data_IF_113332154898
#
_entry.id   IF_113332154898
#
_cell.length_a   1.000
_cell.length_b   1.000
_cell.length_c   1.000
_cell.angle_alpha   90.00
_cell.angle_beta   90.00
_cell.angle_gamma   90.00
#
_symmetry.space_group_name_H-M   'P 1'
#
loop_
_entity.id
_entity.type
_entity.pdbx_description
1 polymer ?
#
# COMPACT_ATOMS: atom_id res chain seq x y z
N UNK A 1 4.27 -29.67 -2.20
CA UNK A 1 4.62 -28.17 -1.29
C UNK A 1 4.65 -27.22 -1.93
N UNK A 2 3.18 -26.21 -2.03
CA UNK A 2 3.26 -24.67 -2.57
C UNK A 2 3.99 -24.25 -1.61
N UNK A 3 5.25 -23.52 -1.98
CA UNK A 3 5.84 -22.56 -0.75
C UNK A 3 5.46 -20.89 -1.16
N UNK A 4 4.92 -20.49 -0.56
CA UNK A 4 3.80 -18.99 0.13
C UNK A 4 5.19 -18.07 0.08
N UNK A 5 5.48 -17.84 -1.34
CA UNK A 5 6.50 -16.81 -1.89
C UNK A 5 6.12 -14.77 -1.35
N UNK A 6 5.19 -14.83 -0.91
CA UNK A 6 4.77 -13.53 -0.51
C UNK A 6 4.45 -13.72 1.02
N UNK A 7 4.48 -12.18 1.67
CA UNK A 7 3.46 -12.10 2.97
C UNK A 7 3.22 -10.54 3.18
N UNK A 8 2.28 -10.63 3.82
CA UNK A 8 0.88 -9.02 4.28
C UNK A 8 1.31 -9.17 5.54
N UNK A 9 1.41 -8.19 5.68
CA UNK A 9 1.60 -7.37 7.31
C UNK A 9 0.51 -6.13 7.23
N UNK A 10 -0.30 -6.47 8.28
CA UNK A 10 -1.23 -5.13 8.53
C UNK A 10 -0.59 -4.57 9.42
N UNK A 11 -0.62 -3.16 8.82
CA UNK A 11 0.29 -2.01 9.89
C UNK A 11 -1.08 -0.66 9.89
N UNK A 12 -0.76 -0.65 11.46
CA UNK A 12 -1.16 1.25 11.49
C UNK A 12 -0.50 2.06 11.60
N UNK A 13 -0.81 3.35 11.28
CA UNK A 13 -0.06 4.47 11.48
C UNK A 13 -1.50 5.66 11.77
N UNK A 14 -0.45 6.52 12.93
CA UNK A 14 -1.11 7.51 13.18
C UNK A 14 -0.29 8.78 13.03
N UNK A 15 -0.67 9.63 11.92
CA UNK A 15 0.08 10.71 11.76
C UNK A 15 -0.30 12.14 12.30
N UNK A 16 -0.17 13.36 12.55
CA UNK A 16 -0.97 14.53 12.76
C UNK A 16 -1.37 14.95 11.68
N UNK A 17 -2.20 16.05 11.77
CA UNK A 17 -2.54 17.10 10.61
C UNK A 17 -2.72 18.22 11.38
N UNK A 18 -2.65 19.06 10.23
CA UNK A 18 -2.86 20.79 10.66
C UNK A 18 -4.25 20.87 9.77
N UNK A 19 -5.10 21.14 10.46
CA UNK A 19 -5.86 21.81 9.66
C UNK A 19 -6.81 20.59 8.82
N UNK A 20 -6.71 20.67 7.46
CA UNK A 20 -7.68 19.80 6.59
C UNK A 20 -6.62 18.76 6.07
N UNK A 21 -6.67 17.68 5.89
CA UNK A 21 -6.33 16.42 5.50
C UNK A 21 -5.98 16.83 3.76
N UNK A 22 -4.50 16.59 3.68
CA UNK A 22 -4.08 17.27 2.66
C UNK A 22 -3.58 15.69 1.73
N UNK A 23 -2.91 15.81 0.19
CA UNK A 23 -2.39 14.95 -0.62
C UNK A 23 -1.19 14.84 -0.08
N UNK A 24 -0.37 16.02 0.39
CA UNK A 24 0.74 15.84 1.34
C UNK A 24 0.63 14.75 2.74
N UNK A 25 -0.35 14.95 3.43
CA UNK A 25 -0.24 14.04 4.35
C UNK A 25 -0.52 12.73 4.27
N UNK A 26 -1.57 12.75 3.08
CA UNK A 26 -1.88 11.04 2.33
C UNK A 26 -0.55 10.68 2.18
N UNK A 27 0.83 11.59 1.31
CA UNK A 27 1.85 10.69 0.94
C UNK A 27 2.62 10.90 1.86
N UNK A 28 3.08 11.37 3.07
CA UNK A 28 3.81 11.45 3.83
C UNK A 28 3.51 10.23 4.99
N UNK A 29 1.90 9.52 5.11
CA UNK A 29 1.55 8.92 5.73
C UNK A 29 2.38 7.20 4.62
N UNK A 30 2.01 7.53 3.06
CA UNK A 30 2.81 6.46 2.62
C UNK A 30 4.12 6.05 2.62
N UNK A 31 5.26 7.29 2.60
CA UNK A 31 6.65 7.09 2.72
C UNK A 31 6.79 6.62 3.64
N UNK A 32 6.25 7.00 4.85
CA UNK A 32 5.95 6.19 6.48
C UNK A 32 6.60 4.87 6.42
N UNK A 33 5.17 4.79 6.04
CA UNK A 33 4.64 2.84 5.82
C UNK A 33 6.05 2.49 4.79
N UNK A 34 6.07 2.65 3.74
CA UNK A 34 7.10 2.40 2.95
C UNK A 34 8.45 2.22 3.75
N UNK A 35 9.27 2.97 4.68
CA UNK A 35 10.23 3.00 5.26
C UNK A 35 10.01 1.83 6.60
N UNK A 36 9.00 1.42 6.52
CA UNK A 36 9.08 0.70 7.56
C UNK A 36 9.86 -0.59 7.65
N UNK A 37 10.35 -1.80 8.14
CA UNK A 37 11.24 -2.93 8.47
C UNK A 37 10.98 -3.65 7.70
N UNK A 38 11.24 -4.03 6.87
CA UNK A 38 11.06 -5.16 5.92
C UNK A 38 11.32 -6.85 6.54
N UNK A 39 10.79 -7.94 6.55
CA UNK A 39 11.05 -9.15 7.40
C UNK A 39 12.12 -9.50 6.37
N UNK A 40 13.31 -10.25 7.38
CA UNK A 40 14.60 -10.74 6.43
C UNK A 40 14.39 -11.39 5.28
N UNK A 41 15.26 -11.21 4.02
CA UNK A 41 15.01 -11.92 2.63
C UNK A 41 13.53 -11.91 2.30
N UNK A 42 12.91 -10.48 2.36
CA UNK A 42 11.76 -9.85 1.58
C UNK A 42 11.75 -8.57 1.21
N UNK A 43 11.36 -8.07 0.31
CA UNK A 43 11.20 -6.30 -0.45
C UNK A 43 9.99 -5.85 -0.38
N UNK A 44 9.31 -4.96 0.33
CA UNK A 44 8.07 -4.33 -0.45
C UNK A 44 7.62 -4.37 -1.74
N UNK A 45 6.83 -4.63 -2.33
CA UNK A 45 6.19 -5.00 -3.47
C UNK A 45 5.00 -4.09 -3.44
N UNK A 46 3.80 -4.24 -2.41
CA UNK A 46 2.84 -2.95 -2.65
C UNK A 46 2.10 -2.60 -1.11
N UNK A 47 1.62 -1.11 -1.26
CA UNK A 47 1.32 -0.77 -0.09
C UNK A 47 -0.23 -0.62 -0.27
N UNK A 48 -1.38 -0.87 0.44
CA UNK A 48 -2.71 -0.25 -0.03
C UNK A 48 -3.54 -0.29 1.58
N UNK A 49 -3.43 1.35 1.62
CA UNK A 49 -4.14 2.38 2.74
C UNK A 49 -5.72 1.60 2.14
N UNK A 50 -6.40 0.59 2.97
CA UNK A 50 -7.55 -0.52 3.68
C UNK A 50 -8.72 0.32 4.06
N UNK A 51 -7.94 1.34 4.79
CA UNK A 51 -9.25 2.36 5.99
C UNK A 51 -8.22 3.37 6.40
N UNK A 52 -8.89 4.56 6.57
CA UNK A 52 -8.91 5.85 7.10
C UNK A 52 -10.05 6.06 8.54
N UNK A 53 -9.43 6.66 9.81
CA UNK A 53 -9.94 6.89 10.44
C UNK A 53 -9.62 8.54 11.22
N UNK A 54 -11.12 9.09 11.15
CA UNK A 54 -10.93 10.72 11.09
C UNK A 54 -11.93 11.04 12.58
N UNK A 55 -11.68 11.64 13.21
CA UNK A 55 -12.95 11.99 14.50
C UNK A 55 -13.57 10.83 14.54
N UNK A 56 -13.15 10.24 15.10
CA UNK A 56 -14.06 8.77 15.67
C UNK A 56 -14.79 8.06 14.55
N UNK A 57 -14.94 8.36 12.92
CA UNK A 57 -15.67 7.94 12.40
C UNK A 57 -14.19 6.96 11.05
N UNK A 58 -14.71 6.15 10.47
CA UNK A 58 -14.19 5.38 9.37
C UNK A 58 -14.31 5.40 8.34
N UNK A 59 -13.49 5.14 7.13
CA UNK A 59 -14.45 5.56 5.52
C UNK A 59 -13.07 4.48 5.09
N UNK A 60 -13.04 4.30 3.84
CA UNK A 60 -12.65 3.45 2.71
C UNK A 60 -11.92 4.34 1.73
N UNK A 61 -12.79 5.77 1.53
CA UNK A 61 -12.46 6.67 0.57
C UNK A 61 -11.03 7.71 1.38
N UNK A 62 -10.30 8.24 0.17
CA UNK A 62 -9.48 9.05 0.99
C UNK A 62 -10.12 10.29 1.57
N UNK A 63 -9.81 10.75 2.85
CA UNK A 63 -10.88 11.60 3.52
C UNK A 63 -10.24 13.22 3.44
N UNK A 64 -10.46 13.53 2.13
CA UNK A 64 -9.65 14.64 1.79
C UNK A 64 -10.29 15.53 1.76
N UNK A 65 -9.61 16.98 2.73
CA UNK A 65 -10.19 18.51 2.49
C UNK A 65 -11.39 17.77 4.36
N UNK A 66 -10.96 16.71 4.62
CA UNK A 66 -11.70 16.73 6.05
C UNK A 66 -10.97 17.03 7.30
N UNK A 67 -11.81 18.08 8.56
CA UNK A 67 -11.27 18.57 9.11
C UNK A 67 -10.72 18.05 10.17
N UNK A 68 -9.77 17.50 10.85
CA UNK A 68 -8.65 16.72 11.24
C UNK A 68 -7.59 17.00 12.41
N UNK A 69 -7.74 16.98 13.69
CA UNK A 69 -6.09 16.57 14.24
C UNK A 69 -4.96 15.88 13.89
N UNK A 70 -5.48 14.65 13.58
CA UNK A 70 -5.13 13.19 13.10
C UNK A 70 -5.79 12.60 12.09
N UNK A 71 -4.90 11.24 11.29
CA UNK A 71 -5.32 10.60 10.50
C UNK A 71 -4.48 9.47 10.49
N UNK A 72 -5.52 8.81 11.32
CA UNK A 72 -4.97 7.20 11.51
C UNK A 72 -5.58 6.26 10.59
N UNK A 73 -4.72 5.55 9.94
CA UNK A 73 -4.67 4.50 8.62
C UNK A 73 -4.29 3.41 8.71
N UNK A 74 -4.91 2.09 8.21
CA UNK A 74 -4.54 1.15 8.44
C UNK A 74 -3.93 0.75 6.97
N UNK A 75 -3.00 -0.54 6.69
CA UNK A 75 -2.33 -0.45 6.01
C UNK A 75 -2.13 -1.72 5.72
N UNK A 76 -2.19 -2.67 4.39
CA UNK A 76 -1.61 -3.94 3.97
C UNK A 76 -0.68 -3.73 3.19
N UNK A 77 0.91 -4.23 3.88
CA UNK A 77 2.23 -3.93 3.55
C UNK A 77 2.55 -5.53 2.70
N UNK A 78 2.36 -5.68 1.59
CA UNK A 78 2.70 -6.51 0.79
C UNK A 78 4.15 -6.97 0.19
N UNK A 79 4.69 -7.60 0.92
CA UNK A 79 6.23 -8.33 0.71
C UNK A 79 6.56 -9.64 -0.17
N UNK A 80 7.27 -9.47 -0.98
CA UNK A 80 7.77 -10.96 -2.06
C UNK A 80 8.80 -10.97 -1.52
N UNK A 81 9.19 -12.48 -1.53
CA UNK A 81 11.10 -13.01 -1.46
C UNK A 81 12.09 -12.64 -2.50
N UNK A 82 13.08 -12.10 -2.01
CA UNK A 82 14.20 -11.31 -2.76
C UNK A 82 14.46 -12.13 -4.07
N UNK A 83 14.93 -13.51 -3.12
CA UNK A 83 15.40 -14.17 -4.26
C UNK A 83 14.57 -15.08 -5.27
N UNK A 84 12.92 -14.60 -5.29
CA UNK A 84 12.27 -14.97 -6.30
C UNK A 84 11.88 -13.27 -7.39
N UNK A 85 12.12 -12.43 -6.83
CA UNK A 85 12.06 -11.30 -7.57
C UNK A 85 13.28 -10.85 -8.25
N UNK A 86 14.12 -10.61 -7.47
CA UNK A 86 15.66 -10.15 -8.23
C UNK A 86 16.20 -10.78 -9.35
N UNK A 87 15.85 -12.09 -9.97
CA UNK A 87 16.15 -12.83 -10.84
C UNK A 87 15.60 -12.06 -11.90
N UNK A 88 14.29 -12.12 -11.98
CA UNK A 88 13.52 -10.99 -13.04
C UNK A 88 13.87 -9.79 -12.86
N UNK A 89 14.24 -8.88 -11.76
CA UNK A 89 15.03 -7.68 -12.12
C UNK A 89 16.35 -7.51 -12.87
N UNK A 90 17.05 -8.53 -12.40
CA UNK A 90 17.96 -8.91 -13.29
C UNK A 90 18.14 -8.62 -14.52
N UNK A 91 17.48 -9.80 -15.52
CA UNK A 91 16.59 -9.81 -16.63
C UNK A 91 16.20 -8.91 -17.43
N UNK A 92 15.55 -8.03 -16.95
CA UNK A 92 14.95 -6.31 -17.37
C UNK A 92 16.33 -5.72 -17.29
N UNK A 93 16.60 -5.10 -16.13
CA UNK A 93 17.88 -4.73 -16.08
C UNK A 93 19.02 -4.99 -17.50
N UNK A 94 19.44 -6.18 -17.56
CA UNK A 94 19.89 -6.54 -18.62
C UNK A 94 19.85 -6.22 -19.84
N UNK A 95 18.45 -5.71 -20.30
CA UNK A 95 17.93 -5.58 -21.43
C UNK A 95 17.92 -3.65 -21.48
N UNK A 96 18.62 -3.44 -21.05
CA UNK A 96 18.88 -1.97 -20.39
C UNK A 96 17.64 -1.00 -20.29
N UNK A 97 16.60 -1.45 -19.75
CA UNK A 97 15.61 -1.10 -19.19
C UNK A 97 15.54 -0.75 -17.91
N UNK A 98 14.73 0.54 -17.22
CA UNK A 98 14.72 1.14 -16.01
C UNK A 98 13.40 0.02 -15.55
N UNK A 99 13.36 -0.21 -14.48
CA UNK A 99 12.07 -0.88 -13.96
C UNK A 99 12.09 0.58 -13.08
N UNK A 100 10.32 0.48 -13.08
CA UNK A 100 9.73 2.18 -11.93
C UNK A 100 8.95 1.04 -11.18
N UNK A 101 8.60 0.31 -11.40
CA UNK A 101 7.77 -0.30 -10.10
C UNK A 101 7.40 -1.94 -10.02
N UNK A 102 7.59 -2.65 -9.10
CA UNK A 102 7.04 -3.88 -8.75
C UNK A 102 5.39 -4.22 -7.90
N UNK A 103 4.54 -4.67 -9.01
CA UNK A 103 3.80 -4.75 -8.51
C UNK A 103 3.03 -6.63 -8.33
N UNK A 104 2.68 -6.79 -7.41
CA UNK A 104 2.20 -8.40 -6.93
C UNK A 104 0.64 -8.43 -7.58
N UNK A 105 0.87 -9.60 -8.62
CA UNK A 105 -0.79 -10.08 -8.96
C UNK A 105 -1.37 -10.12 -7.24
N UNK A 106 -1.46 -10.59 -6.50
CA UNK A 106 -2.52 -10.45 -5.76
C UNK A 106 -3.11 -9.18 -5.20
N UNK A 107 -1.78 -8.49 -5.05
CA UNK A 107 -2.25 -6.62 -4.78
C UNK A 107 -3.45 -6.09 -6.03
N UNK A 108 -2.71 -6.75 -7.39
CA UNK A 108 -3.40 -6.25 -8.16
C UNK A 108 -5.02 -6.77 -8.22
N UNK A 109 -4.89 -7.91 -8.17
CA UNK A 109 -6.57 -8.59 -8.16
C UNK A 109 -6.96 -7.78 -6.98
N UNK A 110 -6.61 -7.66 -6.18
CA UNK A 110 -7.79 -6.92 -4.55
C UNK A 110 -8.04 -5.51 -5.25
N UNK A 111 -7.00 -5.05 -5.96
CA UNK A 111 -7.41 -3.79 -6.56
C UNK A 111 -8.48 -3.83 -7.53
N UNK A 112 -8.47 -4.28 -8.58
CA UNK A 112 -9.93 -5.08 -9.43
C UNK A 112 -10.95 -5.44 -8.82
N UNK A 113 -10.75 -6.36 -8.01
CA UNK A 113 -12.21 -6.26 -7.11
C UNK A 113 -12.51 -5.51 -6.29
N UNK A 114 -11.74 -4.59 -5.72
CA UNK A 114 -12.42 -3.48 -4.87
C UNK A 114 -12.97 -2.52 -6.06
N UNK A 115 -12.12 -2.36 -7.52
CA UNK A 115 -13.16 -1.50 -8.11
C UNK A 115 -13.91 -1.84 -9.06
N UNK A 116 -14.28 -2.98 -9.41
CA UNK A 116 -15.45 -3.62 -9.49
C UNK A 116 -16.50 -3.94 -8.64
N UNK A 117 -16.56 -3.71 -7.14
CA UNK A 117 -17.71 -3.64 -6.28
C UNK A 117 -17.63 -2.34 -5.53
N UNK A 118 -17.05 -1.44 -6.16
CA UNK A 118 -17.38 0.17 -6.15
C UNK A 118 -18.38 0.22 -7.34
N UNK A 119 -18.41 -0.13 -8.72
CA UNK A 119 -19.29 -0.17 -9.75
C UNK A 119 -20.81 -0.78 -9.19
N UNK A 120 -20.98 -1.89 -8.57
CA UNK A 120 -22.21 -2.61 -8.34
C UNK A 120 -22.94 -1.52 -7.04
N UNK A 121 -22.13 -0.63 -6.29
CA UNK A 121 -23.08 -0.34 -5.13
C UNK A 121 -23.39 1.36 -6.02
N UNK A 122 -23.38 1.76 -6.78
CA UNK A 122 -23.84 3.26 -7.85
C UNK A 122 -25.27 3.21 -7.96
N UNK A 123 -25.88 1.95 -8.34
CA UNK A 123 -27.23 1.76 -8.40
C UNK A 123 -28.09 1.69 -7.10
#
# INVERSE_FOLDING_TARGET
>A
MYRVHTKRINRQLRIPITGRISESDVRRAYNELAKAQYPEGYILTNILMSKFFVNGSSTRKLPLNEKSDALTIEAECYYGKQSVIFPYVSVVEKSGLKILDIISMISDLVKKHLYSKRQSISL
#
